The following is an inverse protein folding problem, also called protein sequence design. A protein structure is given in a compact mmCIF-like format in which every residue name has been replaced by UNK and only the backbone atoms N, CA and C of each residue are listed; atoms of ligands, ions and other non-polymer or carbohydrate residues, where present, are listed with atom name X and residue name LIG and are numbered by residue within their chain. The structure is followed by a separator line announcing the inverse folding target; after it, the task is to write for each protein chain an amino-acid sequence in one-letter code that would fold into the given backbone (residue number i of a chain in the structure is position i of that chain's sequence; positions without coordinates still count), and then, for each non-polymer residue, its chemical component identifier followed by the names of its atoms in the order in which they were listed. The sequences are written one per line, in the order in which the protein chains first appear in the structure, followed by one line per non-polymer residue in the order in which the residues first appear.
data_IF_990925648676
#
_entry.id   IF_990925648676
#
_cell.length_a   1.000
_cell.length_b   1.000
_cell.length_c   1.000
_cell.angle_alpha   90.00
_cell.angle_beta   90.00
_cell.angle_gamma   90.00
#
_symmetry.space_group_name_H-M   'P 1'
#
loop_
_entity.id
_entity.type
_entity.pdbx_description
1 polymer ?
#
# COMPACT_ATOMS: atom_id res chain seq x y z
N UNK A 1 9.09 12.13 10.10
CA UNK A 1 8.79 13.05 8.83
C UNK A 1 8.26 14.11 9.67
N UNK A 2 8.83 15.50 9.45
CA UNK A 2 8.05 16.41 10.52
C UNK A 2 7.57 17.13 9.21
N UNK A 3 6.32 17.22 9.33
CA UNK A 3 5.39 18.00 8.19
C UNK A 3 5.88 18.78 7.72
N UNK A 4 6.12 19.12 6.73
CA UNK A 4 6.45 20.18 5.51
C UNK A 4 5.30 21.13 5.24
N UNK A 5 4.21 20.41 5.93
CA UNK A 5 2.93 21.53 5.83
C UNK A 5 2.59 22.70 7.22
N UNK A 6 3.70 22.65 7.54
CA UNK A 6 3.62 23.82 8.68
C UNK A 6 4.48 25.70 7.85
N UNK A 7 5.63 24.74 7.09
CA UNK A 7 6.25 25.86 6.34
C UNK A 7 5.20 26.41 5.34
N UNK A 8 4.37 25.48 4.62
CA UNK A 8 3.84 25.60 3.87
C UNK A 8 2.72 26.95 4.28
N UNK A 9 1.87 26.33 5.27
CA UNK A 9 1.28 27.11 6.26
C UNK A 9 1.51 28.92 6.28
N UNK A 10 2.89 28.87 7.00
CA UNK A 10 3.36 30.28 7.23
C UNK A 10 3.23 31.07 5.39
N UNK A 11 3.52 30.01 4.39
CA UNK A 11 3.71 31.05 3.35
C UNK A 11 2.67 31.32 2.91
N UNK A 12 1.30 30.31 3.31
CA UNK A 12 0.27 30.56 2.29
C UNK A 12 -0.41 31.65 3.04
N UNK A 13 -0.27 32.02 4.85
CA UNK A 13 -0.51 33.31 5.67
C UNK A 13 0.16 34.44 5.28
N UNK A 14 1.34 34.67 5.46
CA UNK A 14 1.76 35.85 4.01
C UNK A 14 1.36 35.83 3.13
N UNK A 15 0.97 35.30 2.35
CA UNK A 15 0.39 35.36 0.76
C UNK A 15 -1.31 35.84 1.08
N UNK A 16 -2.02 35.18 2.36
CA UNK A 16 -3.37 35.66 2.53
C UNK A 16 -2.96 37.29 3.06
N UNK A 17 -2.49 37.62 4.09
CA UNK A 17 -2.32 38.88 4.49
C UNK A 17 -1.85 39.71 3.53
N UNK A 18 -0.65 39.73 2.52
CA UNK A 18 -0.62 40.39 1.43
C UNK A 18 -1.69 40.91 0.30
N UNK A 19 -2.44 39.56 0.25
CA UNK A 19 -3.74 39.58 -0.69
C UNK A 19 -5.10 40.66 -0.51
N UNK A 20 -5.17 40.20 1.30
CA UNK A 20 -6.13 40.75 2.14
C UNK A 20 -6.05 42.03 2.29
N UNK A 21 -4.59 42.80 2.45
CA UNK A 21 -4.12 44.06 2.13
C UNK A 21 -4.17 44.82 1.01
N UNK A 22 -4.61 44.51 0.51
CA UNK A 22 -4.12 44.91 -1.06
C UNK A 22 -5.58 44.91 -1.79
N UNK A 23 -6.40 43.76 -1.25
CA UNK A 23 -7.99 44.36 -1.48
C UNK A 23 -8.68 45.29 -0.72
N UNK A 24 -7.62 45.51 0.42
CA UNK A 24 -8.42 46.36 1.80
C UNK A 24 -8.45 47.82 1.01
N UNK A 25 -6.93 48.16 0.64
CA UNK A 25 -6.47 49.50 -0.23
C UNK A 25 -6.96 49.53 -1.21
N UNK A 26 -6.93 48.54 -2.26
CA UNK A 26 -8.19 48.86 -3.26
C UNK A 26 -9.88 49.49 -3.02
N UNK A 27 -10.30 48.90 -2.07
CA UNK A 27 -11.65 49.16 -1.31
C UNK A 27 -11.55 50.73 -1.26
N UNK A 28 -10.40 51.05 -0.15
CA UNK A 28 -10.56 52.34 0.53
C UNK A 28 -10.11 53.18 -0.32
N UNK A 29 -9.20 53.18 -1.88
CA UNK A 29 -9.12 54.38 -3.02
C UNK A 29 -10.16 54.34 -3.71
N UNK A 30 -11.18 53.06 -4.03
CA UNK A 30 -12.55 52.89 -4.50
C UNK A 30 -13.18 53.94 -3.73
N UNK A 31 -13.64 54.00 -2.15
CA UNK A 31 -14.57 54.11 -1.26
C UNK A 31 -14.36 56.02 -1.15
N UNK A 32 -12.85 56.52 -1.81
CA UNK A 32 -12.47 57.94 -1.79
C UNK A 32 -13.09 58.47 -3.17
N UNK A 33 -12.74 57.81 -3.82
CA UNK A 33 -12.81 58.05 -5.14
C UNK A 33 -14.33 58.66 -5.43
N UNK A 34 -15.29 57.53 -4.47
CA UNK A 34 -16.75 57.70 -4.56
C UNK A 34 -16.93 58.76 -3.78
N UNK A 35 -15.76 59.11 -2.63
CA UNK A 35 -16.76 60.48 -2.00
C UNK A 35 -15.81 61.75 -2.85
N UNK A 36 -14.85 61.55 -3.36
CA UNK A 36 -14.48 63.18 -3.95
C UNK A 36 -16.04 64.21 -4.85
N UNK A 37 -15.25 64.81 -4.78
CA UNK A 37 -16.73 65.97 -6.12
C UNK A 37 -16.45 65.35 -7.38
N UNK A 38 -17.80 65.11 -8.07
CA UNK A 38 -18.31 64.28 -9.63
C UNK A 38 -17.13 64.84 -10.29
N UNK A 39 -16.71 66.17 -10.34
CA UNK A 39 -16.41 66.71 -11.35
C UNK A 39 -14.52 66.50 -11.31
N UNK A 40 -14.09 65.90 -10.05
CA UNK A 40 -12.87 65.39 -10.27
C UNK A 40 -12.61 63.66 -10.15
N UNK A 41 -13.86 63.24 -10.47
CA UNK A 41 -13.89 61.88 -11.02
C UNK A 41 -13.17 61.65 -11.93
N UNK A 42 -12.01 60.26 -12.20
CA UNK A 42 -11.76 60.04 -13.22
C UNK A 42 -12.43 58.74 -13.77
N UNK A 43 -13.23 58.46 -14.81
CA UNK A 43 -14.05 57.22 -15.01
C UNK A 43 -13.19 56.22 -15.26
N UNK A 44 -12.20 56.63 -15.83
CA UNK A 44 -10.89 55.35 -15.77
C UNK A 44 -10.33 54.94 -14.95
N UNK A 45 -9.92 55.35 -14.15
CA UNK A 45 -9.82 54.94 -12.54
C UNK A 45 -11.08 54.04 -12.08
N UNK A 46 -12.40 54.11 -12.00
CA UNK A 46 -13.60 53.82 -11.61
C UNK A 46 -12.88 52.23 -12.09
N UNK A 47 -13.17 52.18 -13.51
CA UNK A 47 -12.85 51.24 -14.02
C UNK A 47 -11.70 50.15 -13.76
N UNK A 48 -10.56 51.11 -13.39
CA UNK A 48 -9.56 50.28 -13.50
C UNK A 48 -9.17 49.42 -11.74
N UNK A 49 -10.00 49.96 -11.16
CA UNK A 49 -10.14 49.47 -9.60
C UNK A 49 -11.38 48.74 -9.42
N UNK A 50 -12.43 48.70 -10.10
CA UNK A 50 -13.06 47.28 -10.17
C UNK A 50 -12.15 46.20 -10.60
N UNK A 51 -11.11 46.43 -11.93
CA UNK A 51 -10.82 45.20 -12.83
C UNK A 51 -9.90 44.45 -11.48
N UNK A 52 -8.75 45.89 -10.78
CA UNK A 52 -8.29 45.03 -9.60
C UNK A 52 -8.47 44.19 -8.42
N UNK A 53 -9.92 45.34 -8.42
CA UNK A 53 -11.10 44.26 -7.30
C UNK A 53 -11.39 43.35 -7.57
N UNK A 54 -12.07 42.92 -8.42
CA UNK A 54 -12.28 41.60 -9.49
C UNK A 54 -10.76 40.54 -9.61
N UNK A 55 -9.65 41.26 -9.90
CA UNK A 55 -8.23 39.81 -9.85
C UNK A 55 -7.87 39.88 -8.50
N UNK A 56 -7.66 40.97 -7.58
CA UNK A 56 -7.03 40.24 -5.69
C UNK A 56 -8.59 39.23 -5.49
N UNK A 57 -9.87 39.63 -5.48
CA UNK A 57 -10.90 38.62 -5.41
C UNK A 57 -10.50 37.38 -5.69
N UNK A 58 -10.19 37.42 -7.02
CA UNK A 58 -9.82 36.06 -7.80
C UNK A 58 -8.78 35.31 -7.14
N UNK A 59 -7.65 35.86 -6.71
CA UNK A 59 -6.46 35.15 -6.14
C UNK A 59 -7.06 35.24 -4.36
N UNK A 60 -7.61 35.64 -4.44
CA UNK A 60 -8.25 35.10 -2.57
C UNK A 60 -8.98 33.84 -2.60
N UNK A 61 -9.74 33.78 -3.69
CA UNK A 61 -10.40 32.64 -4.27
C UNK A 61 -9.80 31.33 -4.68
N UNK A 62 -8.80 31.30 -5.09
CA UNK A 62 -7.72 30.10 -5.52
C UNK A 62 -6.91 30.08 -4.64
N UNK A 63 -6.50 30.80 -3.74
CA UNK A 63 -5.91 30.61 -2.46
C UNK A 63 -6.68 29.83 -1.78
N UNK A 64 -7.48 30.36 -1.49
CA UNK A 64 -8.68 29.61 -0.13
C UNK A 64 -9.08 28.11 -0.03
N UNK A 65 -9.28 28.27 -1.84
CA UNK A 65 -9.82 27.07 -2.20
C UNK A 65 -8.43 25.46 -2.42
N UNK A 66 -7.76 26.28 -2.84
CA UNK A 66 -5.91 25.34 -2.89
C UNK A 66 -5.48 25.12 -1.29
N UNK A 67 -5.98 25.54 -0.55
CA UNK A 67 -5.18 25.59 1.03
C UNK A 67 -6.22 24.95 1.94
N UNK A 68 -7.55 24.24 1.39
CA UNK A 68 -8.26 23.38 2.31
C UNK A 68 -7.66 22.30 1.79
N UNK A 69 -6.74 21.15 2.49
CA UNK A 69 -6.09 20.15 2.39
C UNK A 69 -5.98 18.94 3.41
N UNK A 70 -6.46 17.61 2.77
CA UNK A 70 -5.93 16.83 3.85
C UNK A 70 -4.35 16.56 4.54
N UNK A 71 -4.48 16.52 5.60
CA UNK A 71 -3.29 16.31 5.97
C UNK A 71 -3.21 15.02 6.71
N UNK A 72 -3.95 14.31 7.14
CA UNK A 72 -4.64 12.69 7.49
C UNK A 72 -5.14 12.02 6.37
N UNK A 73 -4.67 11.78 5.43
CA UNK A 73 -5.18 10.49 4.65
C UNK A 73 -6.51 9.92 5.21
N UNK A 74 -7.12 9.54 4.32
CA UNK A 74 -8.26 8.21 4.90
C UNK A 74 -7.11 6.82 4.77
N UNK A 75 -7.91 5.83 5.00
CA UNK A 75 -7.08 3.91 4.67
C UNK A 75 -7.13 4.24 3.02
N UNK A 76 -6.37 3.64 2.42
CA UNK A 76 -6.79 3.76 0.80
C UNK A 76 -7.20 2.13 0.43
N UNK A 77 -6.97 1.38 1.53
CA UNK A 77 -8.00 -0.12 1.28
C UNK A 77 -8.92 0.37 2.69
N UNK A 78 -10.27 0.33 2.15
CA UNK A 78 -11.11 0.36 3.81
C UNK A 78 -11.98 -0.58 3.48
N UNK A 79 -12.17 -1.39 4.49
CA UNK A 79 -12.88 -2.82 5.42
C UNK A 79 -14.25 -1.62 5.19
N UNK A 80 -15.40 -2.26 4.95
CA UNK A 80 -17.09 -2.04 5.41
C UNK A 80 -17.28 -2.61 7.09
N UNK A 81 -17.82 -1.72 7.22
CA UNK A 81 -17.89 -1.79 9.32
C UNK A 81 -17.01 -1.53 10.31
N UNK A 82 -15.47 -1.00 9.43
CA UNK A 82 -14.29 -0.65 10.25
C UNK A 82 -14.31 0.94 10.21
N UNK A 83 -13.84 1.13 11.27
CA UNK A 83 -13.60 2.72 12.01
C UNK A 83 -12.54 3.13 11.36
N UNK A 84 -12.60 4.34 10.97
CA UNK A 84 -11.28 4.84 10.02
C UNK A 84 -10.82 6.47 10.41
N UNK A 85 -9.96 6.81 10.63
CA UNK A 85 -10.13 8.69 10.00
C UNK A 85 -9.56 9.43 9.43
N UNK A 86 -9.34 10.18 9.21
CA UNK A 86 -8.91 11.63 8.51
C UNK A 86 -8.87 12.81 9.18
N UNK A 87 -8.01 13.48 8.56
CA UNK A 87 -8.14 15.07 9.21
C UNK A 87 -7.62 16.01 8.17
N UNK A 88 -8.39 17.21 7.58
CA UNK A 88 -8.59 18.25 6.88
C UNK A 88 -8.14 19.62 7.77
N UNK A 89 -6.93 20.16 6.95
CA UNK A 89 -6.88 21.61 7.44
C UNK A 89 -7.00 22.76 6.66
N UNK A 90 -7.43 23.71 6.79
CA UNK A 90 -7.36 24.99 6.51
C UNK A 90 -6.35 25.88 5.98
N UNK A 91 -5.08 26.50 5.52
CA UNK A 91 -3.98 26.99 6.23
C UNK A 91 -4.03 28.26 6.09
N UNK A 92 -4.99 28.70 5.68
CA UNK A 92 -5.02 30.22 5.46
C UNK A 92 -6.08 30.45 6.91
N UNK A 93 -7.02 29.26 7.67
CA UNK A 93 -8.23 29.86 8.50
C UNK A 93 -7.51 29.90 9.99
N UNK A 94 -6.07 30.61 9.69
CA UNK A 94 -5.83 31.50 11.37
C UNK A 94 -5.76 32.81 10.94
N UNK A 95 -5.26 32.81 9.21
CA UNK A 95 -5.20 34.38 9.52
C UNK A 95 -6.32 35.24 8.75
N UNK A 96 -7.19 34.64 7.59
CA UNK A 96 -8.67 35.39 7.62
C UNK A 96 -9.74 35.03 8.45
N UNK A 97 -9.41 34.66 10.22
CA UNK A 97 -10.42 34.80 10.73
C UNK A 97 -10.99 33.88 10.88
N UNK A 98 -11.57 33.14 10.26
CA UNK A 98 -12.39 31.74 9.34
C UNK A 98 -12.33 31.22 10.95
N UNK A 99 -11.96 31.17 12.07
CA UNK A 99 -11.93 30.40 13.53
C UNK A 99 -13.55 31.42 14.28
N UNK A 100 -13.50 32.31 13.45
CA UNK A 100 -14.43 33.48 14.56
C UNK A 100 -15.60 32.58 14.48
N UNK A 101 -15.98 31.74 12.93
CA UNK A 101 -17.37 31.34 12.98
C UNK A 101 -17.06 30.22 12.20
N UNK A 102 -16.39 29.06 13.41
CA UNK A 102 -15.90 27.76 12.75
C UNK A 102 -16.90 26.91 11.86
N UNK A 103 -16.09 26.38 10.87
CA UNK A 103 -17.15 25.71 10.12
C UNK A 103 -17.27 24.18 9.83
N UNK A 104 -18.75 23.82 9.52
CA UNK A 104 -18.67 22.15 9.58
C UNK A 104 -17.98 22.05 7.96
N UNK A 105 -17.75 20.99 8.44
CA UNK A 105 -16.80 19.97 6.86
C UNK A 105 -18.12 18.56 6.95
N UNK A 106 -18.32 18.16 5.71
CA UNK A 106 -18.99 17.31 5.59
C UNK A 106 -18.50 16.41 4.77
N UNK A 107 -18.32 14.86 5.10
CA UNK A 107 -17.85 13.59 4.00
C UNK A 107 -18.53 13.06 3.62
N UNK A 108 -18.51 12.93 2.29
CA UNK A 108 -19.22 12.13 1.26
C UNK A 108 -18.09 11.20 0.68
N UNK A 109 -18.74 9.95 0.26
CA UNK A 109 -18.02 8.97 -0.86
C UNK A 109 -18.66 9.23 -2.09
N UNK A 110 -17.44 9.46 -3.13
CA UNK A 110 -18.40 9.31 -4.50
C UNK A 110 -17.50 8.46 -5.24
N UNK A 111 -18.00 8.50 -6.41
CA UNK A 111 -17.25 7.05 -7.81
C UNK A 111 -16.04 8.26 -8.24
N UNK A 112 -15.23 7.80 -9.19
CA UNK A 112 -14.17 8.34 -9.81
C UNK A 112 -15.30 8.98 -10.94
N UNK A 113 -16.26 8.46 -11.72
CA UNK A 113 -16.85 9.36 -12.45
C UNK A 113 -17.81 10.32 -12.08
N UNK A 114 -17.62 10.67 -10.74
CA UNK A 114 -18.33 11.28 -9.94
C UNK A 114 -17.84 12.56 -9.94
N UNK A 115 -16.15 12.37 -9.82
CA UNK A 115 -15.06 13.20 -9.40
C UNK A 115 -14.75 13.70 -10.63
N UNK A 116 -14.42 12.90 -11.76
CA UNK A 116 -14.60 13.83 -12.62
C UNK A 116 -15.98 14.82 -13.42
N UNK A 117 -16.76 14.30 -13.10
CA UNK A 117 -18.16 15.32 -13.25
C UNK A 117 -18.04 16.49 -12.35
N UNK A 118 -17.31 16.63 -10.79
CA UNK A 118 -17.02 17.75 -10.25
C UNK A 118 -16.36 18.93 -10.58
N UNK A 119 -14.99 18.10 -11.49
CA UNK A 119 -13.56 19.08 -11.89
C UNK A 119 -14.35 19.88 -13.42
N UNK A 120 -14.75 19.00 -14.14
CA UNK A 120 -15.40 19.53 -14.96
C UNK A 120 -16.86 20.65 -15.00
N UNK A 121 -17.12 20.05 -14.11
CA UNK A 121 -18.43 21.27 -13.31
C UNK A 121 -17.84 22.76 -12.91
N UNK A 122 -16.68 22.92 -11.97
CA UNK A 122 -16.08 24.36 -12.01
C UNK A 122 -15.45 24.81 -13.10
N UNK A 123 -15.39 24.66 -14.49
CA UNK A 123 -14.88 25.07 -15.48
C UNK A 123 -15.72 25.63 -16.45
N UNK A 124 -17.52 25.27 -16.01
CA UNK A 124 -19.02 25.14 -16.13
C UNK A 124 -19.95 26.66 -15.49
N UNK A 125 -19.79 27.46 -15.17
CA UNK A 125 -20.32 28.62 -14.35
C UNK A 125 -21.94 28.27 -14.25
N UNK A 126 -22.77 26.91 -13.57
CA UNK A 126 -23.72 26.59 -13.08
C UNK A 126 -23.94 25.67 -12.41
N UNK A 127 -24.43 26.11 -11.12
CA UNK A 127 -25.17 25.25 -10.19
C UNK A 127 -24.86 23.67 -10.41
N UNK A 128 -23.96 22.65 -10.38
CA UNK A 128 -23.80 21.07 -10.33
C UNK A 128 -24.62 20.83 -9.12
N UNK A 129 -25.49 19.31 -9.78
CA UNK A 129 -26.14 18.76 -8.81
C UNK A 129 -25.30 18.60 -8.03
N UNK A 130 -25.56 18.35 -6.27
CA UNK A 130 -24.75 17.89 -5.40
C UNK A 130 -24.37 16.47 -5.84
N UNK A 131 -22.97 15.85 -5.73
CA UNK A 131 -22.97 14.36 -6.59
C UNK A 131 -23.51 13.38 -5.51
N UNK A 132 -24.20 12.55 -6.37
CA UNK A 132 -24.79 11.53 -5.86
C UNK A 132 -23.76 10.87 -4.93
N UNK A 133 -24.57 10.38 -3.35
CA UNK A 133 -23.28 9.84 -2.45
C UNK A 133 -23.70 8.17 -2.95
N UNK A 134 -22.39 7.58 -2.96
CA UNK A 134 -21.98 5.89 -3.33
C UNK A 134 -22.05 5.53 -2.32
N UNK A 135 -22.79 5.74 -0.91
CA UNK A 135 -22.38 5.30 0.55
C UNK A 135 -22.34 5.85 1.42
N UNK A 136 -23.12 5.60 2.67
CA UNK A 136 -23.13 5.98 3.77
C UNK A 136 -22.09 5.75 5.25
N UNK A 137 -21.78 7.05 5.49
CA UNK A 137 -20.34 6.92 6.31
C UNK A 137 -21.00 8.05 7.47
N UNK A 138 -20.97 6.59 8.81
CA UNK A 138 -21.39 7.79 10.27
C UNK A 138 -20.28 8.62 10.30
N UNK A 139 -21.02 9.56 11.30
CA UNK A 139 -19.99 10.21 11.86
C UNK A 139 -19.07 11.31 10.65
N UNK A 140 -19.80 11.25 9.96
CA UNK A 140 -19.14 11.98 8.59
C UNK A 140 -18.89 13.89 8.70
N UNK A 141 -19.50 14.18 9.38
CA UNK A 141 -19.69 15.62 9.68
C UNK A 141 -18.87 16.31 11.31
N UNK A 142 -17.91 16.91 11.41
CA UNK A 142 -17.46 17.51 11.82
C UNK A 142 -17.06 19.29 12.16
N UNK A 143 -17.19 19.79 12.86
CA UNK A 143 -16.65 21.49 13.36
C UNK A 143 -15.07 21.08 13.25
N UNK A 144 -14.58 22.82 12.41
CA UNK A 144 -13.06 22.91 12.49
C UNK A 144 -12.97 23.19 13.75
N UNK A 145 -11.76 23.43 14.34
CA UNK A 145 -11.19 23.52 16.00
C UNK A 145 -9.69 24.48 15.51
N UNK A 146 -9.77 25.47 16.26
CA UNK A 146 -8.42 26.24 15.56
C UNK A 146 -7.80 25.74 17.28
N UNK A 147 -6.21 25.63 16.94
CA UNK A 147 -5.37 25.43 18.22
C UNK A 147 -4.86 26.81 17.76
N UNK A 148 -4.43 27.19 19.40
CA UNK A 148 -3.66 28.69 19.15
C UNK A 148 -2.24 28.67 18.92
N UNK A 149 -2.04 27.52 19.92
CA UNK A 149 -0.08 27.19 20.11
C UNK A 149 0.29 27.08 18.90
N UNK A 150 -0.39 26.09 17.68
CA UNK A 150 0.08 26.03 16.41
C UNK A 150 -0.33 27.23 15.27
N UNK A 151 -1.54 27.88 15.70
CA UNK A 151 -2.24 28.68 15.01
C UNK A 151 -2.94 27.88 13.44
N UNK A 152 -3.29 26.60 14.14
CA UNK A 152 -3.91 25.61 13.01
C UNK A 152 -5.37 25.65 13.08
N UNK A 153 -5.95 25.75 11.95
CA UNK A 153 -7.35 25.59 11.63
C UNK A 153 -7.68 24.11 11.07
N UNK A 154 -8.20 22.93 11.96
CA UNK A 154 -8.00 22.05 11.41
C UNK A 154 -9.54 21.15 11.84
N UNK A 155 -9.71 20.05 11.21
CA UNK A 155 -10.74 19.01 11.95
C UNK A 155 -10.39 17.53 11.89
N UNK A 156 -10.53 17.07 13.17
CA UNK A 156 -10.21 15.18 12.88
C UNK A 156 -11.31 14.45 12.79
N UNK A 157 -11.68 13.85 11.84
CA UNK A 157 -12.78 12.53 12.43
C UNK A 157 -11.88 11.54 12.47
N UNK A 158 -12.34 11.33 14.00
CA UNK A 158 -11.86 9.76 14.56
C UNK A 158 -12.26 8.59 14.61
N UNK A 159 -13.98 8.85 14.45
CA UNK A 159 -15.16 7.73 14.56
C UNK A 159 -15.38 7.54 13.16
N UNK A 160 -15.45 7.73 11.73
CA UNK A 160 -15.72 7.69 10.86
C UNK A 160 -16.05 5.87 10.77
N UNK A 161 -17.10 5.58 9.68
CA UNK A 161 -17.35 4.32 9.43
C UNK A 161 -18.25 4.56 8.27
N UNK A 162 -17.99 3.30 7.26
CA UNK A 162 -18.66 3.22 5.87
C UNK A 162 -18.97 1.76 6.56
N UNK A 163 -20.66 2.32 6.48
CA UNK A 163 -21.64 0.94 6.73
C UNK A 163 -22.33 0.15 5.64
N UNK A 164 -22.53 0.89 4.33
CA UNK A 164 -22.73 0.72 2.95
C UNK A 164 -22.33 1.50 2.13
N UNK A 165 -22.54 0.75 0.52
CA UNK A 165 -21.62 1.04 -0.73
C UNK A 165 -22.78 0.70 -1.40
N UNK A 166 -22.72 1.80 -2.50
CA UNK A 166 -23.93 1.65 -3.47
C UNK A 166 -22.13 1.54 -4.77
N UNK A 167 -22.12 0.57 -5.40
CA UNK A 167 -21.45 0.23 -6.36
C UNK A 167 -22.03 0.42 -7.65
N UNK A 168 -21.29 0.47 -8.81
CA UNK A 168 -21.38 0.48 -10.28
C UNK A 168 -21.84 -0.73 -10.73
N UNK A 169 -23.08 -0.76 -11.56
CA UNK A 169 -23.43 -1.80 -12.87
C UNK A 169 -21.93 -2.31 -13.40
N UNK A 170 -21.40 -3.20 -13.34
CA UNK A 170 -20.20 -3.88 -14.50
C UNK A 170 -20.05 -4.47 -15.67
N UNK A 171 -19.16 -4.17 -16.54
CA UNK A 171 -19.29 -4.20 -17.76
C UNK A 171 -17.96 -5.59 -17.79
N UNK A 172 -18.24 -6.68 -18.44
CA UNK A 172 -17.36 -7.88 -19.02
C UNK A 172 -16.31 -8.42 -17.47
N UNK A 173 -15.05 -8.34 -17.06
CA UNK A 173 -14.38 -8.87 -16.38
C UNK A 173 -13.35 -8.14 -15.38
N UNK A 174 -14.29 -6.78 -15.11
CA UNK A 174 -13.64 -5.97 -13.86
C UNK A 174 -14.11 -5.96 -12.79
N UNK A 175 -12.84 -6.60 -12.27
CA UNK A 175 -13.14 -6.75 -10.47
C UNK A 175 -13.66 -5.47 -9.67
N UNK A 176 -14.40 -5.92 -8.26
CA UNK A 176 -14.63 -4.70 -7.80
C UNK A 176 -13.60 -3.71 -7.26
N UNK A 177 -12.47 -4.69 -7.12
CA UNK A 177 -11.51 -4.64 -6.35
C UNK A 177 -10.60 -3.20 -7.55
N UNK A 178 -11.05 -3.45 -8.26
CA UNK A 178 -10.91 -2.40 -9.59
C UNK A 178 -11.57 -0.71 -9.38
N UNK A 179 -12.68 -1.05 -8.77
CA UNK A 179 -13.61 0.43 -8.55
C UNK A 179 -13.22 1.31 -7.43
N UNK A 180 -12.63 2.42 -8.14
CA UNK A 180 -11.85 3.57 -7.18
C UNK A 180 -13.11 4.31 -6.65
N UNK A 181 -12.82 4.91 -5.45
CA UNK A 181 -13.67 5.71 -5.04
C UNK A 181 -12.75 6.69 -4.43
N UNK A 182 -13.63 8.28 -3.68
CA UNK A 182 -13.12 8.89 -2.98
C UNK A 182 -13.91 9.95 -2.13
N UNK A 183 -13.39 10.18 -1.03
CA UNK A 183 -13.91 10.94 0.53
C UNK A 183 -13.96 12.26 -0.43
N UNK A 184 -15.34 13.20 -0.44
CA UNK A 184 -15.17 14.12 -1.22
C UNK A 184 -15.34 14.94 0.57
N UNK A 185 -14.26 15.66 0.94
CA UNK A 185 -14.63 16.77 2.43
C UNK A 185 -14.96 18.39 1.61
N UNK A 186 -15.89 18.68 2.45
CA UNK A 186 -16.44 19.96 1.68
C UNK A 186 -16.62 20.63 2.41
N UNK A 187 -16.64 21.91 2.52
CA UNK A 187 -16.97 23.10 3.70
C UNK A 187 -17.71 24.50 3.21
N UNK A 188 -18.21 25.42 3.88
CA UNK A 188 -18.63 26.47 3.18
C UNK A 188 -18.37 27.45 4.71
N UNK A 189 -17.82 28.52 4.53
CA UNK A 189 -18.06 29.67 5.65
C UNK A 189 -17.71 31.09 4.96
N UNK A 190 -17.61 32.25 5.57
CA UNK A 190 -17.46 33.53 5.68
C UNK A 190 -16.17 34.26 6.01
N UNK A 191 -15.63 34.87 4.59
CA UNK A 191 -14.80 35.80 5.14
C UNK A 191 -15.07 36.97 5.40
N UNK A 192 -14.21 38.18 5.87
CA UNK A 192 -14.31 39.53 5.96
C UNK A 192 -15.69 39.95 6.71
N UNK A 193 -16.24 39.44 7.48
CA UNK A 193 -17.76 39.82 8.33
C UNK A 193 -18.49 39.56 7.36
N UNK A 194 -18.57 38.85 6.57
CA UNK A 194 -19.51 37.76 5.79
C UNK A 194 -19.72 38.69 4.18
N UNK A 195 -18.68 39.27 3.64
CA UNK A 195 -18.89 40.00 2.31
C UNK A 195 -18.08 39.02 1.17
N UNK A 196 -17.52 38.11 1.47
CA UNK A 196 -17.40 36.88 1.10
C UNK A 196 -17.60 35.29 1.40
N UNK A 197 -18.14 34.76 0.79
CA UNK A 197 -18.55 33.12 0.64
C UNK A 197 -18.11 32.26 -0.17
N UNK A 198 -17.37 31.37 0.79
CA UNK A 198 -16.26 30.67 0.15
C UNK A 198 -17.24 29.28 0.35
N UNK A 199 -17.02 28.19 -0.76
CA UNK A 199 -17.22 26.99 -0.72
C UNK A 199 -16.07 25.89 -1.21
N UNK A 200 -15.61 25.44 0.06
CA UNK A 200 -14.47 24.63 -0.63
C UNK A 200 -14.45 22.64 -0.37
N UNK A 201 -13.93 22.52 -1.32
CA UNK A 201 -13.55 21.14 -0.76
C UNK A 201 -12.44 20.42 -1.76
N UNK A 202 -12.29 19.23 -1.07
CA UNK A 202 -10.73 18.54 -1.49
C UNK A 202 -11.26 17.10 -1.61
N UNK A 203 -10.71 16.59 -2.69
CA UNK A 203 -10.58 14.62 -2.60
C UNK A 203 -9.33 14.20 -1.88
N UNK A 204 -9.90 12.80 -1.64
CA UNK A 204 -8.82 11.86 -1.15
C UNK A 204 -7.74 11.69 -2.02
N UNK A 205 -6.88 10.79 -1.89
CA UNK A 205 -6.44 9.79 -2.90
C UNK A 205 -7.26 8.85 -3.20
N UNK A 206 -7.09 8.27 -3.63
CA UNK A 206 -8.01 6.88 -4.11
C UNK A 206 -8.02 5.68 -3.32
N UNK A 207 -9.67 5.65 -3.19
CA UNK A 207 -9.87 4.27 -1.93
C UNK A 207 -10.54 3.13 -2.73
N UNK A 208 -10.10 2.23 -2.00
CA UNK A 208 -10.86 0.74 -2.88
C UNK A 208 -11.71 0.25 -1.60
N UNK A 209 -12.84 -0.04 -2.12
CA UNK A 209 -13.88 -0.85 -0.55
C UNK A 209 -13.80 -2.05 -0.78
N UNK A 210 -13.20 -2.83 0.24
CA UNK A 210 -13.14 -4.27 0.52
C UNK A 210 -14.86 -4.78 1.78
N UNK A 211 -14.93 -5.92 1.49
CA UNK A 211 -16.06 -6.10 2.82
C UNK A 211 -15.44 -7.48 3.10
N UNK A 212 -14.75 -7.94 2.63
CA UNK A 212 -13.73 -9.08 3.37
C UNK A 212 -12.18 -9.38 3.21
N UNK A 213 -11.36 -9.60 4.12
CA UNK A 213 -10.24 -9.58 3.86
C UNK A 213 -9.27 -10.35 3.05
N UNK A 214 -9.62 -11.12 2.51
CA UNK A 214 -9.09 -11.79 1.13
C UNK A 214 -9.12 -10.97 0.19
N UNK A 215 -9.75 -9.94 0.07
CA UNK A 215 -10.32 -8.90 -0.80
C UNK A 215 -8.92 -7.68 -0.80
N UNK A 216 -8.00 -7.91 0.22
CA UNK A 216 -7.02 -6.75 0.69
C UNK A 216 -5.90 -6.65 -0.39
N UNK A 217 -5.11 -7.63 -0.68
CA UNK A 217 -4.41 -8.00 -1.96
C UNK A 217 -4.71 -7.39 -3.18
N UNK A 218 -5.91 -7.57 -3.68
CA UNK A 218 -6.43 -6.76 -4.72
C UNK A 218 -6.74 -5.76 -4.66
N UNK A 219 -6.98 -4.95 -3.56
CA UNK A 219 -7.43 -3.61 -3.54
C UNK A 219 -6.05 -2.63 -3.07
N UNK A 220 -4.83 -3.49 -2.36
CA UNK A 220 -3.49 -2.96 -2.61
C UNK A 220 -3.63 -2.86 -3.98
N UNK A 221 -3.45 -3.63 -4.73
CA UNK A 221 -3.00 -3.92 -6.60
C UNK A 221 -3.56 -2.48 -6.79
N UNK A 222 -4.36 -2.65 -6.82
CA UNK A 222 -5.24 -1.18 -7.18
C UNK A 222 -4.43 0.21 -7.08
N UNK A 223 -4.64 0.59 -5.39
CA UNK A 223 -3.96 1.68 -4.83
C UNK A 223 -2.24 1.64 -4.72
N UNK A 224 -1.60 0.39 -5.07
CA UNK A 224 -0.24 0.46 -5.47
C UNK A 224 -0.03 1.01 -7.33
N UNK A 225 -0.67 0.42 -7.79
CA UNK A 225 -0.48 1.37 -9.24
C UNK A 225 -0.92 2.35 -9.23
N UNK A 226 -2.22 2.48 -8.59
CA UNK A 226 -2.22 4.39 -8.86
C UNK A 226 -1.38 5.22 -8.69
N UNK A 227 -1.12 5.06 -7.01
CA UNK A 227 -0.34 5.94 -6.34
C UNK A 227 1.15 5.80 -6.82
N UNK A 228 1.94 5.04 -7.67
CA UNK A 228 2.96 4.55 -8.03
C UNK A 228 3.04 5.80 -9.55
N UNK A 229 1.81 5.78 -10.57
CA UNK A 229 1.98 5.39 -11.61
C UNK A 229 1.18 6.67 -12.49
N UNK A 230 0.59 7.64 -11.29
CA UNK A 230 -0.41 9.02 -11.26
C UNK A 230 0.59 10.04 -11.98
N UNK A 231 0.07 10.14 -13.43
CA UNK A 231 1.02 11.63 -13.76
C UNK A 231 0.00 12.73 -12.77
N UNK A 232 1.29 13.79 -13.03
CA UNK A 232 0.55 15.06 -12.27
C UNK A 232 -0.29 16.31 -12.96
N UNK A 233 -1.55 16.20 -12.26
CA UNK A 233 -2.57 17.14 -13.45
C UNK A 233 -3.88 16.20 -13.60
N UNK A 234 -4.02 15.16 -13.75
CA UNK A 234 -4.30 13.85 -14.24
C UNK A 234 -5.95 13.94 -14.21
N UNK A 235 -6.42 13.78 -14.80
CA UNK A 235 -8.28 13.73 -14.61
C UNK A 235 -7.99 12.40 -13.92
N UNK A 236 -9.05 12.85 -12.44
CA UNK A 236 -9.32 12.05 -11.23
C UNK A 236 -8.77 10.06 -11.81
N UNK A 237 -8.12 9.42 -10.77
CA UNK A 237 -8.06 8.39 -10.75
C UNK A 237 -7.42 7.85 -12.21
N UNK A 238 -6.99 8.53 -13.40
CA UNK A 238 -6.74 8.08 -15.02
C UNK A 238 -5.23 7.71 -14.47
N UNK A 239 -5.06 6.48 -14.95
CA UNK A 239 -3.62 5.63 -14.36
C UNK A 239 -3.09 5.00 -16.06
N UNK A 240 -2.02 4.85 -16.57
CA UNK A 240 -1.25 4.24 -17.76
C UNK A 240 -1.36 2.95 -17.45
N UNK A 241 -2.27 2.20 -18.87
CA UNK A 241 -2.57 0.92 -18.77
C UNK A 241 -0.89 -0.23 -18.87
N UNK A 242 0.16 0.45 -18.86
CA UNK A 242 1.02 -0.68 -18.74
C UNK A 242 2.27 0.46 -18.53
N UNK A 243 3.60 0.29 -17.74
CA UNK A 243 4.19 0.70 -17.10
C UNK A 243 5.98 0.51 -17.63
N UNK A 244 7.07 0.80 -17.60
CA UNK A 244 8.15 0.43 -17.39
C UNK A 244 8.55 -1.01 -16.25
N UNK A 245 9.36 -2.07 -16.68
CA UNK A 245 10.09 -2.29 -15.32
C UNK A 245 10.68 -1.42 -14.16
N UNK A 246 11.53 -0.35 -14.75
CA UNK A 246 12.28 0.34 -14.04
C UNK A 246 11.36 0.90 -12.78
N UNK A 247 10.40 0.96 -13.32
CA UNK A 247 9.46 2.43 -12.58
C UNK A 247 8.47 1.34 -11.71
N UNK A 248 7.77 0.35 -12.20
CA UNK A 248 7.38 -1.11 -11.23
C UNK A 248 8.60 -1.74 -11.00
N UNK A 249 10.15 -1.99 -10.78
CA UNK A 249 11.16 -2.68 -9.90
C UNK A 249 11.24 -1.51 -8.44
N UNK A 250 11.33 -0.19 -8.82
CA UNK A 250 11.20 0.65 -7.88
C UNK A 250 10.19 0.71 -6.86
N UNK A 251 8.91 0.80 -7.39
CA UNK A 251 7.74 0.70 -6.87
C UNK A 251 7.82 -0.30 -5.71
N UNK A 252 8.02 -2.04 -5.99
CA UNK A 252 8.26 -2.78 -5.42
C UNK A 252 9.53 -2.76 -4.24
N UNK A 253 10.32 -2.73 -4.87
CA UNK A 253 11.67 -1.99 -3.74
C UNK A 253 11.04 -1.26 -2.84
N UNK A 254 10.43 -0.01 -2.93
CA UNK A 254 9.96 0.94 -1.65
C UNK A 254 8.96 0.27 -1.10
N UNK A 255 7.68 -1.03 -1.81
CA UNK A 255 6.85 -0.90 -0.97
C UNK A 255 7.11 -2.11 -0.06
N UNK A 256 8.27 -3.20 -0.10
CA UNK A 256 9.09 -4.04 0.08
C UNK A 256 9.77 -3.23 1.35
N UNK A 257 10.78 -2.48 0.94
CA UNK A 257 11.88 -2.54 2.57
C UNK A 257 10.79 -1.21 2.98
N UNK A 258 9.58 -0.52 2.63
CA UNK A 258 8.77 0.14 3.35
C UNK A 258 8.23 -0.97 5.13
N UNK A 259 7.66 -2.02 4.26
CA UNK A 259 7.05 -3.01 4.78
C UNK A 259 7.79 -3.66 5.64
N UNK A 260 8.69 -4.18 5.11
CA UNK A 260 9.80 -5.27 6.07
C UNK A 260 11.46 -4.43 6.51
N UNK A 261 11.55 -3.40 6.39
CA UNK A 261 12.83 -2.69 6.58
C UNK A 261 13.83 -2.85 6.44
N UNK A 262 14.31 -3.68 4.86
CA UNK A 262 15.14 -4.43 4.35
C UNK A 262 14.81 -4.01 3.03
N UNK A 263 15.67 -3.75 1.87
CA UNK A 263 15.86 -3.27 0.90
C UNK A 263 16.46 -5.17 0.10
N UNK A 264 15.39 -4.91 -1.45
CA UNK A 264 15.47 -5.59 -2.82
C UNK A 264 17.20 -5.90 -3.19
N UNK A 265 17.96 -6.61 -3.49
CA UNK A 265 18.95 -6.66 -4.35
C UNK A 265 18.83 -6.51 -5.81
N UNK A 266 19.43 -6.31 -6.52
CA UNK A 266 19.33 -6.44 -7.91
C UNK A 266 18.77 -7.78 -8.61
N UNK A 267 19.66 -8.59 -7.67
CA UNK A 267 19.15 -10.28 -8.36
C UNK A 267 17.70 -10.35 -7.55
N UNK A 268 17.48 -10.00 -6.74
CA UNK A 268 16.13 -10.14 -6.15
C UNK A 268 14.61 -9.59 -7.26
N UNK A 269 15.43 -8.20 -7.80
CA UNK A 269 14.02 -7.44 -8.76
C UNK A 269 14.97 -8.47 -10.07
N UNK A 270 15.68 -8.97 -10.43
CA UNK A 270 15.68 -9.70 -11.39
C UNK A 270 14.63 -11.15 -11.54
N UNK A 271 14.80 -11.23 -10.28
CA UNK A 271 13.96 -12.87 -9.93
C UNK A 271 12.86 -12.65 -10.15
N UNK A 272 12.24 -11.44 -9.65
CA UNK A 272 11.04 -11.14 -10.37
C UNK A 272 10.70 -10.16 -11.34
N UNK A 273 11.60 -9.76 -12.13
CA UNK A 273 11.33 -9.89 -13.68
C UNK A 273 10.93 -10.73 -14.46
N UNK A 274 11.55 -12.30 -14.03
CA UNK A 274 11.57 -13.39 -14.48
C UNK A 274 10.17 -14.13 -14.15
N UNK A 275 9.98 -13.82 -13.45
CA UNK A 275 8.47 -14.73 -12.65
C UNK A 275 7.49 -13.26 -13.49
N UNK A 276 7.13 -12.02 -13.61
CA UNK A 276 6.23 -11.26 -14.19
C UNK A 276 6.35 -11.45 -15.66
N UNK A 277 7.40 -11.72 -16.23
CA UNK A 277 7.50 -11.79 -17.88
C UNK A 277 7.54 -12.96 -18.28
N UNK A 278 7.61 -14.27 -17.18
CA UNK A 278 7.26 -15.58 -18.41
C UNK A 278 8.30 -15.86 -19.25
N UNK A 279 9.14 -14.92 -19.63
CA UNK A 279 10.45 -15.29 -20.50
C UNK A 279 11.91 -15.21 -20.02
N UNK A 280 13.04 -15.59 -21.18
CA UNK A 280 14.24 -14.98 -21.08
C UNK A 280 14.23 -13.48 -21.34
N UNK A 281 14.47 -13.15 -19.86
CA UNK A 281 15.51 -12.04 -19.83
C UNK A 281 16.65 -11.37 -20.35
N UNK A 282 16.93 -10.09 -20.63
CA UNK A 282 18.28 -9.27 -21.28
C UNK A 282 18.86 -9.72 -20.36
N UNK A 283 20.52 -9.36 -20.42
CA UNK A 283 21.27 -9.20 -19.38
C UNK A 283 21.71 -8.66 -19.44
N UNK A 284 21.30 -7.41 -19.97
CA UNK A 284 21.61 -6.08 -19.96
C UNK A 284 20.17 -4.75 -18.94
N UNK A 285 20.73 -4.15 -17.59
CA UNK A 285 19.89 -3.62 -17.06
C UNK A 285 19.05 -3.02 -17.56
N UNK A 286 19.76 -2.37 -18.59
CA UNK A 286 18.91 -0.60 -19.31
C UNK A 286 17.55 -1.65 -20.14
N UNK A 287 18.28 -2.11 -20.98
CA UNK A 287 16.77 -3.11 -21.89
C UNK A 287 15.86 -3.68 -20.99
N UNK A 288 16.15 -3.69 -19.65
CA UNK A 288 15.12 -4.91 -19.01
C UNK A 288 14.26 -3.69 -18.51
N UNK A 289 15.39 -2.57 -17.72
CA UNK A 289 14.15 -1.85 -17.31
C UNK A 289 13.18 -1.26 -18.70
N UNK A 290 13.42 -1.03 -19.56
CA UNK A 290 12.46 -0.54 -20.64
C UNK A 290 11.76 -1.20 -21.02
N UNK A 291 11.44 -2.49 -20.64
CA UNK A 291 10.38 -3.37 -20.97
C UNK A 291 9.19 -3.24 -20.30
N UNK A 292 7.97 -3.60 -21.11
CA UNK A 292 6.37 -2.92 -20.33
C UNK A 292 6.02 -3.78 -20.35
N UNK A 293 5.38 -3.20 -18.93
CA UNK A 293 4.55 -4.79 -18.27
C UNK A 293 3.28 -3.83 -18.00
N UNK A 294 1.92 -4.61 -18.27
CA UNK A 294 0.48 -4.43 -18.28
C UNK A 294 -0.09 -4.61 -16.91
N UNK A 295 -1.32 -3.69 -16.68
CA UNK A 295 -1.86 -4.01 -15.73
C UNK A 295 -2.20 -5.27 -15.29
N UNK A 296 -2.79 -6.21 -16.55
CA UNK A 296 -3.22 -7.41 -16.48
C UNK A 296 -2.05 -8.56 -15.83
N UNK A 297 -0.47 -8.08 -16.52
CA UNK A 297 0.51 -9.19 -15.90
C UNK A 297 0.52 -9.24 -14.67
N UNK A 298 0.08 -7.70 -13.92
CA UNK A 298 0.98 -7.76 -12.42
C UNK A 298 -0.20 -7.92 -11.64
N UNK A 299 -1.41 -7.80 -11.88
CA UNK A 299 -2.58 -8.83 -11.10
C UNK A 299 -3.61 -9.02 -11.32
N UNK A 300 -3.98 -9.52 -12.83
CA UNK A 300 -4.93 -10.51 -13.47
C UNK A 300 -5.07 -11.88 -14.13
N UNK A 301 -3.75 -11.71 -14.48
CA UNK A 301 -3.01 -12.96 -15.64
C UNK A 301 -2.59 -13.79 -14.00
N UNK A 302 -3.33 -14.71 -14.11
CA UNK A 302 -2.32 -16.00 -13.54
C UNK A 302 -1.48 -16.70 -13.95
N UNK A 303 -0.22 -16.56 -12.80
CA UNK A 303 0.95 -17.10 -13.26
C UNK A 303 0.84 -18.41 -13.82
N UNK A 304 1.96 -19.39 -14.61
CA UNK A 304 1.89 -20.56 -14.88
C UNK A 304 1.91 -21.57 -14.15
N UNK A 305 0.86 -22.36 -14.48
CA UNK A 305 0.21 -23.66 -13.50
C UNK A 305 -0.16 -23.37 -11.90
N UNK A 306 0.05 -21.89 -12.12
CA UNK A 306 -0.93 -21.51 -10.27
C UNK A 306 -2.09 -20.80 -10.84
N UNK A 307 -2.79 -20.65 -9.95
CA UNK A 307 -4.51 -20.41 -9.70
C UNK A 307 -4.01 -18.51 -8.65
N UNK A 308 -3.36 -17.94 -8.90
CA UNK A 308 -2.73 -16.72 -8.47
C UNK A 308 -1.73 -15.83 -9.89
N UNK A 309 -2.08 -14.35 -8.95
CA UNK A 309 -1.14 -13.66 -9.64
C UNK A 309 0.11 -13.10 -9.05
N UNK A 310 0.56 -12.08 -9.91
CA UNK A 310 2.26 -12.02 -9.81
C UNK A 310 2.08 -11.02 -8.27
N UNK A 311 0.73 -10.27 -8.23
CA UNK A 311 0.47 -9.45 -7.42
C UNK A 311 0.17 -10.12 -6.32
N UNK A 312 -0.63 -11.21 -6.08
CA UNK A 312 -1.45 -11.95 -4.88
C UNK A 312 0.12 -12.59 -4.49
N UNK A 313 1.02 -13.39 -5.15
CA UNK A 313 2.30 -13.98 -4.67
C UNK A 313 3.46 -13.11 -4.04
N UNK A 314 3.21 -11.77 -4.72
CA UNK A 314 4.14 -10.98 -4.07
C UNK A 314 3.83 -10.15 -2.74
N UNK A 315 2.39 -9.85 -2.73
CA UNK A 315 1.71 -9.08 -1.30
C UNK A 315 1.80 -10.46 -0.30
N UNK A 316 1.66 -11.70 -0.49
CA UNK A 316 1.94 -12.50 0.58
C UNK A 316 3.83 -12.87 1.15
N UNK A 317 4.45 -12.53 0.38
CA UNK A 317 5.98 -12.34 0.26
C UNK A 317 6.22 -11.43 1.21
N UNK A 318 5.39 -10.30 0.90
CA UNK A 318 5.37 -9.14 2.06
C UNK A 318 5.11 -9.05 3.12
N UNK A 319 3.94 -9.38 3.45
CA UNK A 319 3.29 -9.79 4.13
C UNK A 319 3.84 -10.68 5.16
N UNK A 320 4.09 -11.83 4.57
CA UNK A 320 4.69 -13.14 5.51
C UNK A 320 6.16 -12.79 6.16
N UNK A 321 7.18 -11.72 5.05
CA UNK A 321 8.62 -11.33 5.92
C UNK A 321 8.11 -10.21 7.10
N UNK A 322 7.16 -9.10 6.54
CA UNK A 322 6.58 -8.19 8.00
C UNK A 322 6.47 -9.05 8.89
N UNK A 323 5.85 -9.88 8.67
CA UNK A 323 4.69 -10.17 10.17
C UNK A 323 5.39 -11.45 10.61
N UNK A 324 6.40 -12.30 10.26
CA UNK A 324 6.83 -12.97 10.63
C UNK A 324 8.94 -13.38 10.77
N UNK A 325 8.75 -12.47 9.49
CA UNK A 325 10.41 -12.89 9.12
C UNK A 325 11.06 -11.68 9.01
N UNK A 326 11.10 -10.82 9.48
CA UNK A 326 11.65 -9.42 9.32
C UNK A 326 12.85 -9.42 9.77
N UNK A 327 13.20 -10.10 11.25
CA UNK A 327 14.53 -10.09 11.43
C UNK A 327 15.21 -10.60 10.89
N UNK A 328 14.65 -11.96 10.69
CA UNK A 328 15.87 -12.97 9.98
C UNK A 328 16.20 -12.24 8.53
N UNK A 329 15.14 -11.08 8.04
CA UNK A 329 14.82 -10.72 6.57
C UNK A 329 16.27 -9.50 6.46
N UNK A 330 16.47 -8.63 7.41
CA UNK A 330 17.17 -7.32 7.50
C UNK A 330 18.58 -8.38 8.34
N UNK A 331 18.76 -9.31 8.56
CA UNK A 331 20.43 -9.72 9.16
C UNK A 331 20.74 -10.57 8.24
N UNK A 332 19.54 -10.42 6.52
CA UNK A 332 20.57 -11.42 5.22
C UNK A 332 20.64 -13.02 5.63
N UNK A 333 19.71 -13.42 6.32
CA UNK A 333 19.83 -14.73 6.71
C UNK A 333 18.78 -15.54 5.84
N UNK A 334 17.85 -14.76 5.36
CA UNK A 334 17.20 -15.00 3.72
C UNK A 334 17.39 -14.67 2.65
N UNK A 335 17.82 -15.70 1.60
CA UNK A 335 18.25 -15.40 0.30
C UNK A 335 16.63 -15.38 -0.50
N UNK A 336 15.25 -15.61 -0.39
CA UNK A 336 14.10 -15.14 -0.37
C UNK A 336 13.88 -15.43 -2.00
N UNK A 337 14.29 -14.69 -3.09
CA UNK A 337 13.82 -14.48 -4.42
C UNK A 337 15.27 -15.46 -5.30
N UNK A 338 14.64 -16.80 -5.46
CA UNK A 338 15.06 -17.90 -5.83
C UNK A 338 14.85 -18.73 -6.31
N UNK A 339 15.32 -19.34 -7.85
CA UNK A 339 14.08 -20.04 -8.18
C UNK A 339 14.50 -21.40 -8.01
N UNK A 340 13.48 -22.54 -7.88
CA UNK A 340 13.94 -23.76 -7.12
C UNK A 340 15.10 -24.22 -8.13
N UNK A 341 15.46 -24.33 -9.56
CA UNK A 341 16.10 -24.97 -9.76
C UNK A 341 17.72 -24.06 -9.67
N UNK A 342 17.84 -22.90 -9.72
CA UNK A 342 18.98 -21.98 -9.71
C UNK A 342 19.26 -22.61 -7.89
N UNK A 343 18.40 -22.69 -6.89
CA UNK A 343 18.35 -23.20 -5.59
C UNK A 343 19.72 -24.88 -5.90
N UNK A 344 18.54 -25.37 -6.27
CA UNK A 344 19.51 -26.53 -7.01
C UNK A 344 21.01 -27.03 -6.87
N UNK A 345 21.20 -26.33 -8.08
CA UNK A 345 22.43 -26.18 -8.55
C UNK A 345 23.40 -25.58 -7.95
N UNK A 346 22.93 -24.19 -7.05
CA UNK A 346 24.14 -23.77 -5.87
C UNK A 346 24.09 -24.75 -4.82
N UNK A 347 22.84 -24.99 -4.54
CA UNK A 347 23.43 -26.39 -3.03
C UNK A 347 24.49 -27.85 -3.39
N UNK A 348 24.15 -28.08 -4.64
CA UNK A 348 24.34 -29.22 -5.37
C UNK A 348 26.04 -29.09 -5.42
N UNK A 349 27.02 -28.23 -5.31
CA UNK A 349 28.20 -27.78 -4.93
C UNK A 349 28.56 -27.38 -3.65
N UNK A 350 27.42 -27.35 -2.81
CA UNK A 350 27.93 -27.15 -1.20
C UNK A 350 28.23 -28.48 -0.94
N UNK A 351 29.24 -28.44 0.19
CA UNK A 351 29.27 -29.67 1.28
C UNK A 351 27.70 -30.03 2.18
N UNK A 352 27.02 -31.19 2.12
CA UNK A 352 26.14 -31.72 2.68
C UNK A 352 25.97 -31.19 4.26
N UNK A 353 24.75 -31.02 4.26
CA UNK A 353 24.10 -30.31 5.71
C UNK A 353 24.42 -28.30 5.49
N UNK A 354 24.42 -27.97 4.29
CA UNK A 354 24.48 -26.64 3.49
C UNK A 354 22.88 -26.60 3.58
N UNK A 355 22.41 -25.37 3.44
CA UNK A 355 21.19 -25.20 3.15
C UNK A 355 20.91 -23.55 2.93
N UNK A 356 19.84 -22.96 2.26
CA UNK A 356 18.83 -21.98 2.14
C UNK A 356 17.68 -21.62 2.24
N UNK A 357 17.61 -20.45 2.49
CA UNK A 357 15.83 -20.13 2.82
C UNK A 357 15.18 -19.56 1.66
N UNK A 358 14.09 -19.67 0.90
CA UNK A 358 13.59 -19.33 -0.39
C UNK A 358 12.24 -19.34 -0.14
N UNK A 359 11.58 -18.35 -0.75
CA UNK A 359 10.35 -18.21 -0.63
C UNK A 359 9.58 -19.17 -1.86
N UNK A 360 8.57 -19.90 -1.88
CA UNK A 360 7.34 -20.89 -2.31
C UNK A 360 7.16 -20.34 -3.73
N UNK A 361 7.43 -20.39 -4.71
CA UNK A 361 6.54 -20.16 -5.77
C UNK A 361 5.37 -20.90 -6.61
N UNK A 362 4.69 -21.76 -5.39
CA UNK A 362 3.82 -22.88 -5.57
C UNK A 362 2.55 -22.44 -4.97
N UNK A 363 3.24 -21.78 -3.36
CA UNK A 363 2.11 -21.31 -1.68
C UNK A 363 2.77 -20.22 -1.86
N UNK A 364 0.89 -19.20 -1.58
CA UNK A 364 0.97 -17.92 -1.65
C UNK A 364 1.51 -17.76 0.37
N UNK A 365 2.86 -17.05 0.37
CA UNK A 365 3.50 -16.29 1.64
C UNK A 365 3.80 -18.27 2.28
N UNK A 366 4.29 -18.98 1.40
CA UNK A 366 4.93 -19.96 2.08
C UNK A 366 6.72 -19.46 1.81
N UNK A 367 7.65 -19.88 3.16
CA UNK A 367 8.88 -20.39 3.01
C UNK A 367 9.46 -21.46 3.28
N UNK A 368 10.17 -21.69 2.34
CA UNK A 368 10.80 -23.02 1.84
C UNK A 368 12.40 -23.21 2.68
N UNK A 369 12.64 -24.11 3.27
CA UNK A 369 14.23 -25.01 3.32
C UNK A 369 15.02 -25.20 2.57
N UNK A 370 15.46 -25.47 1.63
CA UNK A 370 16.07 -26.34 0.55
C UNK A 370 17.82 -26.79 1.20
N UNK A 371 18.02 -27.79 1.08
CA UNK A 371 19.27 -28.05 1.62
C UNK A 371 20.34 -29.50 0.89
N UNK A 372 20.94 -29.42 0.59
CA UNK A 372 22.14 -30.99 0.26
C UNK A 372 22.38 -31.99 1.18
N UNK A 373 21.96 -32.60 1.01
CA UNK A 373 21.79 -34.25 1.82
C UNK A 373 23.30 -34.98 1.29
N UNK A 374 23.64 -35.71 1.96
CA UNK A 374 24.59 -37.22 1.75
C UNK A 374 24.28 -37.40 0.09
N UNK A 375 25.55 -37.46 -1.18
CA UNK A 375 25.46 -37.74 -2.31
C UNK A 375 25.40 -36.56 -2.87
N UNK A 376 25.46 -35.11 -2.24
CA UNK A 376 24.87 -34.01 -3.12
C UNK A 376 23.61 -34.23 -3.41
N UNK A 377 22.40 -34.96 -3.15
CA UNK A 377 21.32 -34.47 -3.73
C UNK A 377 20.72 -33.22 -2.90
N UNK A 378 20.07 -32.60 -3.77
CA UNK A 378 19.10 -31.66 -3.10
C UNK A 378 17.77 -32.18 -2.65
N UNK A 379 17.63 -31.49 -1.36
CA UNK A 379 16.05 -31.59 -0.81
C UNK A 379 15.46 -30.28 -0.57
N UNK A 380 13.86 -29.77 -0.48
CA UNK A 380 12.97 -28.90 -0.13
C UNK A 380 11.75 -29.61 0.48
N UNK A 381 12.04 -28.41 1.87
CA UNK A 381 10.67 -29.12 2.50
C UNK A 381 9.60 -28.52 2.25
N UNK A 382 8.59 -29.15 2.20
CA UNK A 382 7.19 -28.32 2.22
C UNK A 382 7.53 -27.20 2.93
N UNK A 383 6.94 -25.95 1.69
CA UNK A 383 6.58 -24.43 2.71
C UNK A 383 5.80 -23.88 3.87
N UNK A 384 6.03 -23.28 4.41
CA UNK A 384 5.81 -23.17 6.12
C UNK A 384 5.20 -21.87 5.69
N UNK A 385 3.82 -21.53 5.78
CA UNK A 385 2.92 -20.56 5.62
C UNK A 385 2.97 -19.91 6.88
N UNK A 386 2.02 -18.95 6.48
CA UNK A 386 1.95 -17.84 7.80
C UNK A 386 1.30 -18.68 9.25
N UNK A 387 0.49 -19.54 9.04
CA UNK A 387 -0.11 -20.59 10.15
C UNK A 387 0.93 -21.15 10.71
N UNK A 388 1.91 -22.08 10.10
CA UNK A 388 3.03 -22.48 10.80
C UNK A 388 3.68 -21.49 11.44
N UNK A 389 4.25 -20.36 10.91
CA UNK A 389 4.86 -19.76 11.99
C UNK A 389 4.89 -18.77 12.51
N UNK A 390 3.22 -19.21 12.72
CA UNK A 390 2.34 -18.82 14.18
C UNK A 390 2.64 -19.86 14.94
N UNK A 391 2.82 -20.59 14.82
CA UNK A 391 2.67 -22.00 15.61
C UNK A 391 4.14 -22.32 16.10
N UNK A 392 5.46 -22.33 15.13
CA UNK A 392 6.36 -22.18 15.50
C UNK A 392 7.48 -20.90 15.14
N UNK A 393 8.27 -20.49 15.28
CA UNK A 393 9.50 -19.20 14.62
C UNK A 393 10.16 -19.97 13.98
N UNK A 394 10.08 -19.57 12.79
CA UNK A 394 11.21 -20.54 11.30
C UNK A 394 12.66 -20.62 12.08
N UNK A 395 13.52 -19.71 12.96
CA UNK A 395 14.37 -20.34 13.46
C UNK A 395 14.62 -21.43 14.28
N UNK A 396 13.34 -21.22 15.02
CA UNK A 396 12.92 -23.24 15.78
C UNK A 396 13.50 -23.99 15.07
N UNK A 397 12.11 -23.67 13.95
CA UNK A 397 12.05 -24.97 12.98
C UNK A 397 13.71 -25.48 12.21
N UNK A 398 14.53 -24.12 12.05
CA UNK A 398 16.02 -24.90 11.65
C UNK A 398 16.82 -24.97 12.51
N UNK A 399 15.98 -24.83 14.20
CA UNK A 399 17.60 -25.19 15.35
C UNK A 399 16.99 -26.38 15.34
N UNK A 400 15.71 -27.39 15.35
CA UNK A 400 15.25 -28.83 15.57
C UNK A 400 16.04 -29.66 14.25
N UNK A 401 16.14 -29.16 13.19
CA UNK A 401 16.55 -29.90 12.32
C UNK A 401 18.20 -30.40 12.34
N UNK A 402 18.29 -31.05 12.60
CA UNK A 402 20.06 -31.55 12.97
C UNK A 402 20.30 -32.10 11.61
N UNK A 403 19.85 -31.86 10.73
CA UNK A 403 20.53 -32.40 9.11
C UNK A 403 20.80 -30.79 8.52
N UNK A 404 20.54 -29.57 9.01
CA UNK A 404 21.05 -28.26 8.65
C UNK A 404 22.42 -27.94 8.92
N UNK A 405 23.13 -27.81 8.79
CA UNK A 405 24.64 -27.16 9.40
C UNK A 405 24.88 -25.81 9.15
N UNK A 406 25.17 -25.58 7.71
CA UNK A 406 25.65 -24.73 6.75
C UNK A 406 24.15 -23.79 6.46
N UNK A 407 24.49 -22.35 6.67
CA UNK A 407 23.56 -21.18 6.12
C UNK A 407 24.59 -21.24 4.87
N UNK A 408 24.03 -21.46 3.65
CA UNK A 408 24.76 -20.61 2.61
C UNK A 408 25.21 -19.60 2.48
N UNK A 409 26.40 -19.16 2.14
CA UNK A 409 27.16 -20.25 1.24
C UNK A 409 28.29 -20.89 2.24
N UNK A 410 28.42 -20.52 3.27
CA UNK A 410 29.20 -21.64 4.30
C UNK A 410 29.62 -20.79 5.88
N UNK A 411 27.96 -20.59 6.35
CA UNK A 411 28.10 -19.71 7.74
C UNK A 411 27.23 -20.65 8.63
N UNK A 412 28.13 -21.13 10.15
CA UNK A 412 27.91 -22.24 10.83
C UNK A 412 26.31 -21.67 11.16
N UNK A 413 25.45 -22.53 11.35
CA UNK A 413 24.09 -22.38 11.68
C UNK A 413 23.80 -21.91 12.91
N UNK A 414 24.63 -22.19 13.84
CA UNK A 414 24.31 -21.63 15.20
C UNK A 414 24.58 -20.35 15.36
N UNK A 415 26.00 -19.70 14.88
CA UNK A 415 26.60 -18.20 14.76
C UNK A 415 25.14 -17.35 14.36
N UNK A 416 24.53 -17.64 13.31
CA UNK A 416 23.55 -16.97 12.41
C UNK A 416 22.30 -17.25 13.12
N UNK A 417 21.70 -18.47 14.15
CA UNK A 417 20.54 -18.15 14.20
C UNK A 417 20.15 -18.40 15.84
N UNK A 418 21.03 -18.41 16.80
CA UNK A 418 21.65 -18.86 18.08
C UNK A 418 20.69 -17.16 18.79
N UNK A 419 20.57 -16.15 18.44
CA UNK A 419 20.03 -15.04 18.83
C UNK A 419 18.56 -14.93 18.88
N UNK A 420 17.83 -15.93 17.75
CA UNK A 420 16.41 -16.01 17.08
C UNK A 420 15.83 -17.49 18.13
N UNK A 421 16.91 -17.71 17.98
CA UNK A 421 16.22 -19.28 19.44
C UNK A 421 15.21 -18.94 20.54
N UNK A 422 14.07 -19.41 20.49
CA UNK A 422 13.06 -18.99 21.76
C UNK A 422 13.47 -20.08 23.05
N UNK A 423 13.95 -19.04 23.99
CA UNK A 423 14.79 -19.85 25.07
C UNK A 423 13.58 -20.91 25.59
N UNK A 424 13.89 -21.99 26.68
CA UNK A 424 13.07 -23.00 26.88
C UNK A 424 12.81 -22.56 27.91
N UNK A 425 11.55 -22.28 27.84
CA UNK A 425 11.10 -22.14 29.38
C UNK A 425 10.98 -23.35 30.38
N UNK A 426 12.29 -23.47 30.83
CA UNK A 426 12.22 -24.72 32.14
C UNK A 426 11.75 -24.52 33.38
N UNK A 427 10.76 -23.89 33.37
CA UNK A 427 9.78 -24.28 34.55
C UNK A 427 8.90 -25.35 34.52
N UNK A 428 9.67 -26.03 35.49
CA UNK A 428 8.88 -27.04 35.81
C UNK A 428 7.36 -25.99 36.74
N UNK A 429 5.99 -26.43 35.91
CA UNK A 429 5.07 -25.33 36.69
C UNK A 429 4.70 -26.24 38.46
N UNK A 430 5.00 -25.40 39.43
CA UNK A 430 4.74 -25.98 40.60
C UNK A 430 4.34 -26.82 41.29
N UNK A 431 2.71 -27.50 40.48
CA UNK A 431 1.60 -28.26 40.19
C UNK A 431 2.39 -29.82 39.29
N UNK A 432 3.40 -29.91 39.31
CA UNK A 432 3.56 -31.37 38.38
C UNK A 432 3.17 -31.31 36.98
N UNK A 433 3.07 -30.06 36.76
CA UNK A 433 2.98 -30.44 34.79
C UNK A 433 3.96 -30.02 34.52
N UNK A 434 4.17 -30.69 32.91
CA UNK A 434 5.38 -30.60 32.34
C UNK A 434 4.48 -30.08 30.85
N UNK A 435 4.78 -28.91 30.70
CA UNK A 435 4.21 -28.22 29.74
C UNK A 435 5.11 -29.28 27.90
N UNK A 436 4.53 -29.74 27.18
CA UNK A 436 4.56 -29.97 26.11
C UNK A 436 5.28 -29.02 25.05
N UNK A 437 6.62 -29.54 24.33
CA UNK A 437 7.07 -28.68 23.05
C UNK A 437 6.65 -29.36 21.89
N UNK A 438 6.20 -28.40 21.03
CA UNK A 438 6.56 -28.49 19.47
C UNK A 438 7.49 -28.65 18.74
N UNK A 439 8.14 -29.72 18.23
CA UNK A 439 9.79 -29.88 17.43
C UNK A 439 8.93 -30.04 15.83
N UNK A 440 10.09 -29.61 15.07
CA UNK A 440 10.15 -30.16 13.81
C UNK A 440 10.53 -31.62 13.66
N UNK A 441 10.45 -32.03 12.80
CA UNK A 441 11.66 -33.40 12.21
C UNK A 441 11.27 -33.83 11.17
N UNK A 442 12.15 -34.71 10.48
CA UNK A 442 11.77 -35.18 9.29
C UNK A 442 11.39 -36.56 9.74
N UNK A 443 10.66 -37.00 8.36
CA UNK A 443 9.88 -38.63 8.55
C UNK A 443 11.49 -39.57 8.82
N UNK A 444 11.39 -40.20 9.84
CA UNK A 444 12.07 -41.44 9.97
C UNK A 444 13.42 -42.10 8.88
N UNK A 445 12.50 -42.54 7.87
CA UNK A 445 13.14 -42.45 6.80
C UNK A 445 14.48 -41.87 5.80
N UNK A 446 14.06 -40.73 6.57
CA UNK A 446 15.19 -38.99 5.81
C UNK A 446 16.21 -39.20 6.61
N UNK A 447 15.98 -39.37 8.23
CA UNK A 447 16.50 -39.46 9.02
C UNK A 447 17.72 -40.87 9.67
N UNK A 448 17.35 -41.77 8.58
CA UNK A 448 18.54 -42.64 8.86
C UNK A 448 19.72 -42.72 8.18
N UNK A 449 20.69 -43.47 8.63
CA UNK A 449 21.79 -43.25 7.27
C UNK A 449 21.86 -44.14 6.42
N UNK A 450 20.66 -44.95 6.38
CA UNK A 450 20.52 -46.38 5.72
C UNK A 450 20.22 -46.02 3.81
N UNK A 451 20.40 -44.86 3.91
CA UNK A 451 20.17 -44.64 1.95
C UNK A 451 21.60 -44.49 1.45
N UNK A 452 22.64 -45.28 2.26
CA UNK A 452 24.22 -45.31 1.77
C UNK A 452 23.88 -46.86 0.80
N UNK A 453 23.16 -47.66 1.25
CA UNK A 453 23.00 -49.18 0.76
C UNK A 453 21.58 -49.44 -0.31
N UNK A 454 20.98 -49.06 -1.11
CA UNK A 454 19.98 -49.33 -2.31
C UNK A 454 20.31 -50.59 -2.64
N UNK A 455 19.30 -51.71 -2.12
CA UNK A 455 19.16 -52.73 -2.76
C UNK A 455 18.96 -52.70 -3.96
N UNK A 456 19.86 -53.41 -4.51
CA UNK A 456 19.81 -53.88 -6.30
C UNK A 456 18.46 -53.38 -6.84
N UNK A 457 17.92 -52.65 -7.94
CA UNK A 457 16.96 -52.84 -8.62
C UNK A 457 16.75 -54.18 -9.34
N UNK A 458 17.45 -55.31 -8.82
CA UNK A 458 17.46 -56.43 -9.81
C UNK A 458 17.08 -58.00 -9.14
N UNK A 459 15.82 -57.68 -8.54
CA UNK A 459 14.60 -59.03 -7.74
C UNK A 459 13.64 -59.08 -8.08
N UNK A 460 13.39 -59.82 -9.54
CA UNK A 460 12.25 -60.22 -9.68
C UNK A 460 11.87 -61.26 -9.11
N UNK A 461 10.61 -60.53 -8.28
CA UNK A 461 9.31 -61.95 -7.35
C UNK A 461 8.41 -62.02 -8.30
N UNK A 462 7.78 -62.49 -8.40
CA UNK A 462 6.75 -63.64 -9.11
C UNK A 462 4.81 -63.07 -8.48
N UNK A 463 4.42 -62.44 -8.81
CA UNK A 463 2.86 -62.18 -8.67
C UNK A 463 2.31 -63.46 -8.65
N UNK A 464 1.19 -63.51 -7.54
CA UNK A 464 0.57 -64.52 -7.00
C UNK A 464 -1.08 -64.20 -7.52
N UNK A 465 -1.67 -64.29 -8.83
CA UNK A 465 -2.51 -64.32 -8.90
C UNK A 465 -3.56 -65.04 -7.87
N UNK A 466 -4.35 -64.41 -7.14
CA UNK A 466 -6.33 -65.03 -6.58
C UNK A 466 -6.50 -64.74 -7.64
N UNK A 467 -7.37 -66.04 -8.04
CA UNK A 467 -8.66 -66.25 -9.05
C UNK A 467 -9.65 -66.32 -7.76
N UNK A 468 -10.55 -65.59 -8.09
CA UNK A 468 -11.85 -66.07 -7.21
C UNK A 468 -13.05 -66.25 -8.81
N UNK A 469 -13.10 -67.14 -8.46
CA UNK A 469 -14.68 -68.06 -10.12
C UNK A 469 -15.88 -67.77 -9.47
N UNK A 470 -17.27 -67.08 -10.05
CA UNK A 470 -18.07 -67.29 -9.68
C UNK A 470 -18.90 -68.74 -9.89
N UNK A 471 -19.50 -69.09 -8.71
CA UNK A 471 -20.92 -70.17 -9.52
C UNK A 471 -21.39 -70.25 -7.47
N UNK A 472 -22.75 -70.14 -7.68
CA UNK A 472 -24.31 -70.29 -8.53
C UNK A 472 -25.42 -69.45 -7.75
#
# INVERSE_FOLDING_TARGET
MQSNLNTIQEWCELLADLIWSTRQQVNNVTRINTKTIVELRQPHLAEMLDDMSKQVTGLLSTLVTSTFVIEKQPPQVMKTNTRFTATVRLLVGGQLNVYMTPPRVSVVIISEQQAQLLLKSETQAGKGKQPVECGDILNNTGTMEYQPTSRQLSVSFRNMQLRKIKRAEKKGTESVMDEKLTLLFQSQFNVGGGELVFQVWTLSLPVVVIVHGNQEPHGWATVTWDNAFSPPGRVPFAVPDKVTWGQLAETLSIKFSSATGGSLSEDNLRFLAEKIFRTSLPLNTIELNSMAVSWTQFCKDALPDRNFTFWEWFYMVVKVTRDYLRALWCDHLIMGFIQKKQAEDMLSKCPPGTFLLRFSDSELGGITIAWTGEGNEVFSLQPFTSRDLMLRPLADRVFDLTQLQFLYPNLPKDDMFSKYYTKPENEMLKNGYVKPVLVTTLPSYMSSPAYAHSPDSHRNTPSVQSRYMIEF
#
